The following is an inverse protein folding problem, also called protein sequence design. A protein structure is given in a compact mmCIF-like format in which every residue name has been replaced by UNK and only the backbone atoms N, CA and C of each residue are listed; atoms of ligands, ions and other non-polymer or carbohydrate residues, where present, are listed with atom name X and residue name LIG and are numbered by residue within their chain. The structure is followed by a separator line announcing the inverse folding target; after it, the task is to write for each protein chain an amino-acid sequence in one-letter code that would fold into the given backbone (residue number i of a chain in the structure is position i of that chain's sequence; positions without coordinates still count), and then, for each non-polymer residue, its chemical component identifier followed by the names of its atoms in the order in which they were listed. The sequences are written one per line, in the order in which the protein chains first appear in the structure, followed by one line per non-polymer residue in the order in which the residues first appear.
data_IF_180837176486
#
_entry.id   IF_180837176486
#
_cell.length_a   1.000
_cell.length_b   1.000
_cell.length_c   1.000
_cell.angle_alpha   90.00
_cell.angle_beta   90.00
_cell.angle_gamma   90.00
#
_symmetry.space_group_name_H-M   'P 1'
#
loop_
_entity.id
_entity.type
_entity.pdbx_description
1 polymer ?
#
# COMPACT_ATOMS: atom_id res chain seq x y z
N UNK A 1 -42.12 -19.07 40.74
CA UNK A 1 -42.59 -17.90 39.40
C UNK A 1 -42.07 -18.58 38.05
N UNK A 2 -42.23 -18.47 37.01
CA UNK A 2 -41.44 -18.99 36.31
C UNK A 2 -40.68 -18.69 35.54
N UNK A 3 -39.88 -19.30 35.25
CA UNK A 3 -37.94 -19.07 35.12
C UNK A 3 -37.76 -19.52 34.04
N UNK A 4 -36.93 -18.91 32.90
CA UNK A 4 -36.84 -19.33 31.35
C UNK A 4 -35.52 -20.23 31.52
N UNK A 5 -34.44 -20.09 32.54
CA UNK A 5 -33.51 -20.82 32.64
C UNK A 5 -33.40 -22.35 33.01
N UNK A 6 -34.94 -22.90 33.29
CA UNK A 6 -35.72 -24.28 33.31
C UNK A 6 -35.90 -24.53 32.28
N UNK A 7 -35.68 -25.76 32.31
CA UNK A 7 -36.17 -26.63 31.19
C UNK A 7 -37.73 -26.78 30.74
N UNK A 8 -38.35 -26.16 29.76
CA UNK A 8 -39.47 -26.82 29.46
C UNK A 8 -40.81 -25.37 29.76
N UNK A 9 -39.92 -24.32 30.50
CA UNK A 9 -40.51 -22.98 30.73
C UNK A 9 -40.32 -21.99 29.79
N UNK A 10 -40.94 -21.41 29.31
CA UNK A 10 -41.18 -20.94 27.47
C UNK A 10 -41.42 -19.12 28.02
N UNK A 11 -41.57 -18.74 29.30
CA UNK A 11 -41.95 -17.20 29.48
C UNK A 11 -41.51 -17.08 30.87
N UNK A 12 -41.11 -15.94 31.17
CA UNK A 12 -40.61 -15.56 32.52
C UNK A 12 -41.68 -14.94 33.45
N UNK A 13 -41.62 -15.10 35.08
CA UNK A 13 -42.37 -14.05 35.75
C UNK A 13 -43.61 -14.39 35.84
N UNK A 14 -43.90 -15.54 35.71
CA UNK A 14 -45.77 -16.16 35.45
C UNK A 14 -45.98 -16.59 36.60
N UNK A 15 -46.70 -16.63 37.03
CA UNK A 15 -47.44 -17.31 38.51
C UNK A 15 -47.64 -19.21 37.83
N UNK A 16 -47.15 -20.00 38.21
CA UNK A 16 -47.20 -21.30 38.30
C UNK A 16 -47.93 -22.70 38.93
N UNK A 17 -48.59 -23.14 39.12
CA UNK A 17 -49.07 -24.43 39.82
C UNK A 17 -48.84 -25.68 39.51
N UNK A 18 -48.49 -26.41 40.56
CA UNK A 18 -48.38 -28.07 40.22
C UNK A 18 -49.40 -28.84 39.72
N UNK A 19 -50.18 -29.04 38.59
CA UNK A 19 -50.67 -30.11 38.34
C UNK A 19 -50.57 -31.65 38.55
N UNK A 20 -51.43 -32.27 39.64
CA UNK A 20 -50.58 -33.47 39.81
C UNK A 20 -51.59 -34.58 38.94
N UNK A 21 -52.15 -34.34 37.79
CA UNK A 21 -52.89 -35.39 36.53
C UNK A 21 -52.00 -35.46 35.30
N UNK A 22 -51.17 -34.39 35.50
CA UNK A 22 -50.68 -34.44 34.00
C UNK A 22 -48.75 -34.70 34.45
N UNK A 23 -48.64 -34.44 35.80
CA UNK A 23 -46.69 -34.03 36.64
C UNK A 23 -46.40 -33.18 36.30
N UNK A 24 -46.95 -31.74 35.64
CA UNK A 24 -46.29 -30.35 35.64
C UNK A 24 -46.85 -29.75 35.84
N UNK A 25 -45.41 -28.35 35.37
CA UNK A 25 -46.24 -27.19 36.01
C UNK A 25 -47.22 -26.62 34.90
N UNK A 26 -48.24 -25.56 35.50
CA UNK A 26 -49.58 -25.32 34.30
C UNK A 26 -48.98 -23.80 34.62
N UNK A 27 -49.16 -22.33 33.61
CA UNK A 27 -49.10 -21.57 34.33
C UNK A 27 -50.79 -21.28 34.49
N UNK A 28 -50.75 -20.26 36.06
CA UNK A 28 -52.16 -19.90 36.54
C UNK A 28 -52.81 -19.17 35.34
N UNK A 29 -52.16 -18.15 34.97
CA UNK A 29 -53.66 -17.42 33.62
C UNK A 29 -53.40 -18.37 32.77
N UNK A 30 -53.20 -19.94 32.39
CA UNK A 30 -53.98 -20.66 31.55
C UNK A 30 -55.38 -21.09 32.12
N UNK A 31 -54.94 -21.57 33.62
CA UNK A 31 -56.63 -22.44 34.38
C UNK A 31 -57.61 -21.44 34.35
N UNK A 32 -57.19 -20.06 34.34
CA UNK A 32 -57.88 -18.63 34.47
C UNK A 32 -58.48 -18.62 33.19
N UNK A 33 -57.92 -18.77 31.97
CA UNK A 33 -58.04 -18.57 30.51
C UNK A 33 -59.44 -20.07 30.67
N UNK A 34 -58.61 -20.83 30.81
CA UNK A 34 -59.92 -22.61 30.78
C UNK A 34 -60.99 -21.89 31.39
N UNK A 35 -61.23 -21.29 32.60
CA UNK A 35 -62.14 -21.03 33.60
C UNK A 35 -63.48 -20.37 32.96
N UNK A 36 -62.85 -19.12 32.01
CA UNK A 36 -63.77 -18.44 31.49
C UNK A 36 -64.12 -19.21 29.97
N UNK A 37 -63.50 -20.21 29.43
CA UNK A 37 -63.69 -20.80 28.40
C UNK A 37 -65.01 -21.83 28.41
N UNK A 38 -64.81 -22.90 30.20
CA UNK A 38 -65.85 -23.31 30.38
C UNK A 38 -67.19 -22.84 30.93
N UNK A 39 -67.14 -21.36 31.27
CA UNK A 39 -68.44 -20.42 31.97
C UNK A 39 -68.88 -19.48 30.47
N UNK A 40 -68.02 -19.65 29.51
CA UNK A 40 -68.46 -19.32 27.94
C UNK A 40 -68.27 -17.48 28.09
N UNK A 41 -67.75 -17.37 28.65
CA UNK A 41 -67.10 -15.80 28.81
C UNK A 41 -66.43 -15.17 27.24
N UNK A 42 -66.24 -16.33 26.58
CA UNK A 42 -65.96 -15.69 25.50
C UNK A 42 -65.55 -17.35 24.48
N UNK A 43 -65.45 -17.19 23.71
CA UNK A 43 -65.48 -18.80 22.46
C UNK A 43 -63.97 -18.88 21.97
N UNK A 44 -63.69 -19.77 22.01
CA UNK A 44 -62.00 -19.67 21.34
C UNK A 44 -62.20 -19.47 19.85
N UNK A 45 -63.45 -19.00 18.96
CA UNK A 45 -62.97 -18.02 17.64
C UNK A 45 -63.15 -16.73 17.88
N UNK A 46 -62.79 -16.18 19.46
CA UNK A 46 -62.47 -15.09 19.87
C UNK A 46 -61.11 -14.53 19.72
N UNK A 47 -60.15 -15.33 19.23
CA UNK A 47 -58.95 -15.26 19.28
C UNK A 47 -57.80 -16.18 19.88
N UNK A 48 -56.51 -16.83 19.73
CA UNK A 48 -56.07 -17.38 19.94
C UNK A 48 -54.50 -16.94 21.07
N UNK A 49 -54.88 -15.42 20.97
CA UNK A 49 -53.51 -15.01 22.23
C UNK A 49 -54.41 -14.16 23.44
N UNK A 50 -54.12 -14.87 24.81
CA UNK A 50 -54.47 -13.90 25.84
C UNK A 50 -53.70 -13.28 26.54
N UNK A 51 -54.35 -12.39 26.91
CA UNK A 51 -53.85 -10.83 27.44
C UNK A 51 -54.39 -10.66 28.10
N UNK A 52 -53.38 -9.95 30.09
CA UNK A 52 -54.02 -9.49 30.95
C UNK A 52 -54.11 -8.12 30.72
N UNK A 53 -55.35 -7.70 31.12
CA UNK A 53 -56.02 -5.84 30.36
C UNK A 53 -55.29 -5.28 31.39
N UNK A 54 -54.59 -5.20 32.12
CA UNK A 54 -53.80 -4.70 33.67
C UNK A 54 -52.50 -5.13 32.97
N UNK A 55 -51.76 -5.61 32.17
CA UNK A 55 -50.32 -6.12 31.91
C UNK A 55 -49.87 -6.07 33.11
N UNK A 56 -50.50 -6.50 34.40
CA UNK A 56 -49.88 -6.94 34.99
C UNK A 56 -50.15 -8.86 35.13
N UNK A 57 -48.81 -9.28 35.23
CA UNK A 57 -48.55 -11.31 34.93
C UNK A 57 -48.89 -11.96 35.95
N UNK A 58 -49.29 -11.46 37.31
CA UNK A 58 -49.47 -11.78 38.44
C UNK A 58 -51.16 -11.96 38.63
N UNK A 59 -51.88 -10.63 38.25
CA UNK A 59 -53.04 -10.25 38.50
C UNK A 59 -53.85 -11.65 37.36
N UNK A 60 -53.59 -13.11 37.95
CA UNK A 60 -54.88 -14.24 37.29
C UNK A 60 -55.84 -14.41 37.53
N UNK A 61 -56.90 -13.21 37.64
CA UNK A 61 -58.27 -13.28 38.08
C UNK A 61 -59.08 -13.36 36.53
N UNK A 62 -59.81 -14.48 36.37
CA UNK A 62 -60.65 -14.64 35.17
C UNK A 62 -60.83 -13.74 34.10
N UNK A 63 -60.85 -12.99 35.29
CA UNK A 63 -61.66 -10.94 34.98
C UNK A 63 -61.00 -10.21 34.30
N UNK A 64 -59.69 -10.20 34.51
CA UNK A 64 -58.28 -9.38 34.07
C UNK A 64 -57.88 -10.17 32.63
N UNK A 65 -58.30 -11.28 32.24
CA UNK A 65 -57.43 -12.29 30.78
C UNK A 65 -58.78 -11.37 30.33
N UNK A 66 -58.36 -11.22 28.62
CA UNK A 66 -59.56 -10.96 27.17
C UNK A 66 -58.45 -12.16 26.46
N UNK A 67 -59.07 -12.59 25.26
CA UNK A 67 -58.44 -13.17 24.12
C UNK A 67 -58.86 -12.54 23.00
N UNK A 68 -58.10 -11.89 21.95
CA UNK A 68 -57.89 -11.43 20.74
C UNK A 68 -57.44 -11.93 19.60
N UNK A 69 -57.39 -11.39 18.85
CA UNK A 69 -56.43 -12.17 17.09
C UNK A 69 -55.03 -11.51 17.30
N UNK A 70 -54.11 -12.19 16.93
CA UNK A 70 -53.16 -11.79 16.97
C UNK A 70 -53.07 -10.67 15.92
N UNK A 71 -53.26 -9.90 15.28
CA UNK A 71 -52.79 -9.02 14.38
C UNK A 71 -53.80 -7.74 15.54
N UNK A 72 -55.10 -7.72 16.49
CA UNK A 72 -55.22 -7.03 17.52
C UNK A 72 -53.81 -6.95 18.63
N UNK A 73 -53.91 -8.58 18.96
CA UNK A 73 -52.70 -8.36 20.26
C UNK A 73 -51.21 -7.75 19.54
N UNK A 74 -50.95 -7.85 18.33
CA UNK A 74 -49.54 -7.02 18.25
C UNK A 74 -49.95 -5.13 18.00
N UNK A 75 -51.05 -4.84 17.86
CA UNK A 75 -51.62 -3.68 17.63
C UNK A 75 -51.84 -2.95 19.48
N UNK A 76 -52.35 -3.74 20.33
CA UNK A 76 -52.23 -3.29 21.08
C UNK A 76 -50.75 -3.44 21.86
N UNK A 77 -49.70 -4.01 21.75
CA UNK A 77 -48.34 -3.92 22.43
C UNK A 77 -47.76 -3.06 21.69
N UNK A 78 -47.73 -2.36 20.29
CA UNK A 78 -47.53 -1.22 19.76
C UNK A 78 -48.07 -0.19 19.99
N UNK A 79 -49.30 -0.10 20.77
CA UNK A 79 -50.39 1.21 21.28
C UNK A 79 -49.66 1.06 23.08
N UNK A 80 -48.96 0.34 23.13
CA UNK A 80 -48.53 0.17 24.83
C UNK A 80 -46.83 0.41 24.94
N UNK A 81 -46.03 0.44 24.07
CA UNK A 81 -44.83 0.10 23.74
C UNK A 81 -44.08 1.04 24.36
N UNK A 82 -44.78 2.23 24.76
CA UNK A 82 -44.03 3.05 25.99
C UNK A 82 -44.18 2.70 27.41
N UNK A 83 -44.83 1.20 27.61
CA UNK A 83 -45.06 0.64 28.95
C UNK A 83 -45.00 -0.43 28.74
N UNK A 84 -43.65 -1.30 27.87
CA UNK A 84 -43.58 -2.58 27.26
C UNK A 84 -41.87 -2.03 27.36
N UNK A 85 -41.76 -2.06 25.91
CA UNK A 85 -40.23 -2.08 25.24
C UNK A 85 -39.61 -0.95 25.56
N UNK A 86 -40.60 0.21 25.66
CA UNK A 86 -39.84 1.41 25.25
C UNK A 86 -39.77 2.14 27.05
N UNK A 87 -39.64 1.32 28.08
CA UNK A 87 -39.56 1.55 29.08
C UNK A 87 -38.20 1.97 29.87
N UNK A 88 -37.92 2.94 30.27
CA UNK A 88 -36.54 3.37 31.11
C UNK A 88 -35.69 2.41 31.12
N UNK A 89 -36.08 1.11 32.49
CA UNK A 89 -35.26 0.08 32.51
C UNK A 89 -34.83 -0.89 31.64
N UNK A 90 -35.73 -0.87 30.81
CA UNK A 90 -36.25 -2.13 29.29
C UNK A 90 -34.62 -1.62 28.56
N UNK A 91 -35.02 -0.59 28.21
CA UNK A 91 -33.75 0.41 27.31
C UNK A 91 -32.78 0.75 27.80
N UNK A 92 -32.67 1.12 29.29
CA UNK A 92 -31.03 0.71 29.69
C UNK A 92 -30.80 -1.00 29.94
N UNK A 93 -31.43 -1.87 29.87
CA UNK A 93 -31.17 -3.10 29.93
C UNK A 93 -30.67 -3.36 28.65
N UNK A 94 -31.58 -3.10 27.62
CA UNK A 94 -30.91 -3.34 26.16
C UNK A 94 -29.66 -2.18 25.57
N UNK A 95 -29.22 -0.94 26.34
CA UNK A 95 -28.49 -0.39 26.05
C UNK A 95 -27.15 -1.45 26.43
N UNK A 96 -27.23 -1.97 27.87
CA UNK A 96 -26.28 -2.65 28.39
C UNK A 96 -25.87 -3.75 27.54
N UNK A 97 -26.97 -4.20 26.77
CA UNK A 97 -26.54 -5.62 26.06
C UNK A 97 -25.76 -5.29 25.23
N UNK A 98 -26.28 -4.08 24.20
CA UNK A 98 -25.33 -3.65 23.12
C UNK A 98 -24.23 -3.73 23.14
N UNK A 99 -23.44 -2.83 24.55
CA UNK A 99 -22.10 -2.55 24.69
C UNK A 99 -21.48 -3.82 24.93
N UNK A 100 -22.03 -4.95 25.30
CA UNK A 100 -21.13 -6.05 25.92
C UNK A 100 -20.45 -6.69 24.76
N UNK A 101 -19.51 -6.97 25.20
CA UNK A 101 -18.48 -7.46 24.00
C UNK A 101 -19.31 -8.93 23.04
N UNK A 102 -19.71 -9.75 23.87
CA UNK A 102 -20.35 -10.87 23.12
C UNK A 102 -21.72 -10.62 22.15
N UNK A 103 -22.37 -9.22 22.20
CA UNK A 103 -23.33 -8.73 21.14
C UNK A 103 -22.62 -8.23 20.19
N UNK A 104 -21.72 -7.41 20.63
CA UNK A 104 -20.92 -6.69 19.70
C UNK A 104 -19.84 -7.86 18.30
N UNK A 105 -19.54 -9.00 18.84
CA UNK A 105 -19.01 -10.05 18.26
C UNK A 105 -20.33 -10.58 17.51
N UNK A 106 -20.93 -11.40 18.12
CA UNK A 106 -22.25 -11.46 17.42
C UNK A 106 -22.91 -10.85 15.89
N UNK A 107 -22.99 -9.66 16.55
CA UNK A 107 -23.44 -8.65 15.48
C UNK A 107 -22.19 -8.55 14.80
N UNK A 108 -21.10 -8.54 14.64
CA UNK A 108 -19.92 -8.16 13.74
C UNK A 108 -19.99 -9.68 12.75
N UNK A 109 -20.08 -10.72 13.37
CA UNK A 109 -20.45 -12.10 12.84
C UNK A 109 -21.54 -12.13 11.93
N UNK A 110 -22.77 -11.54 12.49
CA UNK A 110 -23.76 -11.52 11.65
C UNK A 110 -23.92 -10.46 10.29
N UNK A 111 -22.92 -9.77 10.55
CA UNK A 111 -22.61 -8.19 9.44
C UNK A 111 -21.79 -8.81 8.37
N UNK A 112 -21.12 -9.99 8.82
CA UNK A 112 -20.05 -10.48 7.69
C UNK A 112 -20.78 -11.73 6.82
N UNK A 113 -22.00 -12.13 7.16
CA UNK A 113 -22.40 -13.32 6.66
C UNK A 113 -23.34 -12.87 5.01
N UNK A 114 -23.37 -13.30 3.79
CA UNK A 114 -23.24 -12.76 2.90
C UNK A 114 -25.11 -12.19 2.78
N UNK A 115 -25.96 -12.76 3.66
CA UNK A 115 -27.39 -12.45 2.71
C UNK A 115 -27.79 -11.00 3.66
N UNK A 116 -26.96 -10.77 5.34
CA UNK A 116 -27.30 -9.90 5.59
C UNK A 116 -26.38 -8.62 4.95
N UNK A 117 -25.13 -8.96 4.36
CA UNK A 117 -25.06 -7.84 3.25
C UNK A 117 -25.00 -7.83 2.39
N UNK A 118 -26.27 -8.62 1.56
CA UNK A 118 -26.72 -8.53 0.67
C UNK A 118 -28.40 -7.41 0.77
N UNK A 119 -29.04 -7.42 1.91
CA UNK A 119 -29.89 -6.99 2.39
C UNK A 119 -29.89 -5.44 2.75
N UNK A 120 -28.33 -5.42 3.38
CA UNK A 120 -28.03 -3.83 3.93
C UNK A 120 -27.40 -3.12 2.41
N UNK A 121 -26.85 -4.16 1.74
CA UNK A 121 -26.85 -3.26 0.08
C UNK A 121 -27.59 -2.86 -0.30
N UNK A 122 -28.91 -3.35 -0.82
CA UNK A 122 -29.62 -3.09 -1.06
C UNK A 122 -30.65 -1.64 -0.29
N UNK A 123 -30.90 -2.47 0.94
CA UNK A 123 -31.31 -0.83 1.86
C UNK A 123 -30.46 0.17 1.45
N UNK A 124 -28.99 0.31 1.62
CA UNK A 124 -28.17 1.24 1.13
C UNK A 124 -28.74 1.99 0.12
N UNK A 125 -28.84 1.44 -1.34
CA UNK A 125 -29.03 1.81 -2.69
C UNK A 125 -30.22 2.26 -2.28
N UNK A 126 -31.31 1.51 -2.20
CA UNK A 126 -32.56 2.24 -1.95
C UNK A 126 -32.29 3.49 -1.14
N UNK A 127 -32.07 3.97 -0.23
CA UNK A 127 -31.57 5.30 0.99
C UNK A 127 -30.73 5.96 -0.05
N UNK A 128 -29.85 5.81 -0.91
CA UNK A 128 -29.02 6.81 -1.80
C UNK A 128 -29.87 7.11 -3.18
N UNK A 129 -31.15 6.88 -3.00
CA UNK A 129 -31.82 6.91 -3.94
C UNK A 129 -32.64 8.25 -3.92
N UNK A 130 -32.93 8.37 -2.82
CA UNK A 130 -33.45 9.47 -2.07
C UNK A 130 -32.88 10.53 -1.65
N UNK A 131 -33.05 11.58 -2.97
CA UNK A 131 -32.38 12.47 -2.79
C UNK A 131 -31.98 13.61 -1.65
N UNK A 132 -33.16 13.71 -0.55
CA UNK A 132 -33.26 14.72 0.62
C UNK A 132 -32.16 13.70 1.08
N UNK A 133 -32.15 12.21 1.33
CA UNK A 133 -31.01 11.78 2.54
C UNK A 133 -29.59 11.63 1.99
N UNK A 134 -29.72 11.64 0.75
CA UNK A 134 -28.40 11.99 -0.11
C UNK A 134 -27.74 13.40 0.34
N UNK A 135 -28.75 14.51 0.18
CA UNK A 135 -28.46 15.85 -0.03
C UNK A 135 -27.49 16.40 1.58
N UNK A 136 -28.60 15.59 2.81
CA UNK A 136 -28.13 15.94 4.18
C UNK A 136 -27.04 14.53 4.76
N UNK A 137 -26.46 13.46 4.20
CA UNK A 137 -25.31 12.78 4.15
C UNK A 137 -24.33 13.89 3.71
N UNK A 138 -24.12 14.21 2.00
CA UNK A 138 -23.12 15.45 2.07
C UNK A 138 -23.31 16.09 2.03
N UNK A 139 -23.59 16.84 3.00
CA UNK A 139 -24.08 18.14 4.21
C UNK A 139 -23.09 17.40 5.60
N UNK A 140 -23.20 15.96 5.88
CA UNK A 140 -23.16 15.60 7.06
C UNK A 140 -21.77 15.26 6.95
N UNK A 141 -21.50 14.94 5.81
CA UNK A 141 -19.95 14.78 5.43
C UNK A 141 -19.19 15.80 5.53
N UNK A 142 -19.66 16.45 4.42
CA UNK A 142 -19.06 18.32 4.62
C UNK A 142 -18.41 18.56 5.71
N UNK A 143 -19.25 18.93 6.75
CA UNK A 143 -19.52 19.36 8.19
C UNK A 143 -18.18 18.64 8.85
N UNK A 144 -18.09 17.11 8.75
CA UNK A 144 -17.34 16.05 9.55
C UNK A 144 -15.96 16.79 8.50
N UNK A 145 -15.81 16.77 7.41
CA UNK A 145 -14.36 17.38 6.41
C UNK A 145 -13.84 18.00 7.23
N UNK A 146 -14.63 19.31 6.98
CA UNK A 146 -14.67 20.73 7.34
C UNK A 146 -13.87 20.85 8.44
N UNK A 147 -14.33 19.96 9.77
CA UNK A 147 -14.32 20.45 11.42
C UNK A 147 -13.20 19.09 11.70
N UNK A 148 -12.64 18.42 10.95
CA UNK A 148 -11.66 17.53 11.11
C UNK A 148 -10.78 17.49 10.26
N UNK A 149 -9.35 18.34 10.71
CA UNK A 149 -8.29 18.71 9.83
C UNK A 149 -7.20 17.06 10.21
N UNK A 150 -7.19 16.46 11.58
CA UNK A 150 -6.47 15.30 11.27
C UNK A 150 -7.03 14.82 10.22
N UNK A 151 -8.00 14.43 9.96
CA UNK A 151 -8.61 13.32 8.77
C UNK A 151 -8.26 13.99 7.52
N UNK A 152 -8.24 15.48 6.96
CA UNK A 152 -7.71 15.73 6.12
C UNK A 152 -6.66 15.46 5.66
N UNK A 153 -5.77 15.87 6.58
CA UNK A 153 -4.34 15.22 6.46
C UNK A 153 -4.14 13.85 6.06
N UNK A 154 -4.40 13.29 7.08
CA UNK A 154 -4.44 11.93 7.11
C UNK A 154 -4.94 10.97 5.46
N UNK A 155 -6.23 11.76 5.04
CA UNK A 155 -6.95 11.43 3.67
C UNK A 155 -5.70 11.89 2.18
N UNK A 156 -5.18 13.31 2.49
CA UNK A 156 -4.44 13.43 1.90
C UNK A 156 -3.49 13.62 1.61
N UNK A 157 -2.74 12.55 2.73
CA UNK A 157 -1.09 11.53 2.69
C UNK A 157 -1.50 10.40 2.18
N UNK A 158 -2.36 9.88 2.35
CA UNK A 158 -3.00 8.38 1.77
C UNK A 158 -3.12 8.56 0.04
N UNK A 159 -3.97 9.99 -0.15
CA UNK A 159 -4.24 9.97 -1.66
C UNK A 159 -3.29 10.25 -2.08
N UNK A 160 -1.62 10.66 -1.98
CA UNK A 160 -0.68 11.13 -2.37
C UNK A 160 -0.05 10.17 -2.24
N UNK A 161 -0.08 8.98 -1.28
CA UNK A 161 0.78 7.48 -1.51
C UNK A 161 0.03 6.75 -2.74
N UNK A 162 -1.35 6.70 -2.31
CA UNK A 162 -1.83 5.81 -3.29
C UNK A 162 -1.69 6.48 -5.08
N UNK A 163 -1.57 7.77 -4.84
CA UNK A 163 -1.15 8.41 -6.58
C UNK A 163 0.28 8.12 -6.70
N UNK A 164 1.40 7.97 -6.03
CA UNK A 164 2.61 8.25 -6.42
C UNK A 164 2.77 6.89 -6.65
N UNK A 165 1.97 5.65 -5.91
CA UNK A 165 2.19 4.07 -6.20
C UNK A 165 1.54 3.80 -7.74
N UNK A 166 0.14 4.41 -8.28
CA UNK A 166 -0.59 4.36 -9.22
C UNK A 166 0.83 4.68 -10.28
N UNK A 167 0.74 5.92 -10.07
CA UNK A 167 1.67 6.43 -11.29
C UNK A 167 3.23 5.96 -11.28
N UNK A 168 3.99 5.17 -9.98
CA UNK A 168 4.65 4.76 -10.93
C UNK A 168 5.29 3.63 -11.59
N UNK A 169 3.86 2.87 -11.92
CA UNK A 169 3.40 1.82 -12.71
C UNK A 169 3.92 2.65 -13.98
N UNK A 170 4.87 2.01 -15.03
CA UNK A 170 4.83 2.78 -16.68
C UNK A 170 3.34 2.29 -17.43
N UNK A 171 2.52 0.92 -17.13
CA UNK A 171 1.52 0.77 -17.72
C UNK A 171 0.54 1.25 -17.70
N UNK A 172 0.21 2.27 -16.03
CA UNK A 172 -0.58 3.12 -15.64
C UNK A 172 -0.49 4.50 -16.11
N UNK A 173 0.68 4.78 -16.89
CA UNK A 173 0.92 5.82 -17.21
C UNK A 173 0.58 5.65 -18.73
N UNK A 174 1.08 4.79 -19.84
CA UNK A 174 0.58 4.92 -20.71
C UNK A 174 -0.60 4.25 -21.22
N UNK A 175 -1.69 3.83 -20.23
CA UNK A 175 -3.17 3.53 -20.39
C UNK A 175 -3.82 4.81 -20.26
N UNK A 176 -3.40 6.01 -19.21
CA UNK A 176 -3.69 7.15 -19.11
C UNK A 176 -3.24 7.83 -20.35
N UNK A 177 -1.92 7.77 -20.64
CA UNK A 177 -1.92 9.16 -21.73
C UNK A 177 -2.78 8.19 -23.03
N UNK A 178 -2.79 6.79 -23.56
CA UNK A 178 -4.14 6.77 -24.33
C UNK A 178 -5.23 6.90 -24.20
N UNK A 179 -5.90 6.82 -22.75
CA UNK A 179 -6.87 7.59 -22.78
C UNK A 179 -7.18 9.10 -23.02
N UNK A 180 -6.26 9.82 -22.73
CA UNK A 180 -6.19 11.45 -23.14
C UNK A 180 -6.56 10.99 -24.49
N UNK A 181 -5.41 10.71 -25.28
CA UNK A 181 -5.31 10.70 -26.87
C UNK A 181 -6.91 10.04 -27.73
N UNK A 182 -7.17 9.25 -26.86
CA UNK A 182 -9.08 8.85 -27.38
C UNK A 182 -9.90 9.78 -27.05
N UNK A 183 -9.98 10.28 -26.13
CA UNK A 183 -10.83 11.32 -25.65
C UNK A 183 -10.85 12.40 -26.77
N UNK A 184 -9.20 13.09 -27.06
CA UNK A 184 -9.08 14.03 -27.91
C UNK A 184 -9.48 13.35 -29.39
N UNK A 185 -9.67 12.31 -29.68
CA UNK A 185 -9.82 11.88 -31.22
C UNK A 185 -11.37 11.78 -31.38
N UNK A 186 -12.35 11.16 -30.17
CA UNK A 186 -13.23 11.12 -29.78
C UNK A 186 -13.94 12.51 -30.03
N UNK A 187 -13.76 13.53 -29.37
CA UNK A 187 -14.17 14.44 -28.94
C UNK A 187 -13.16 15.90 -29.76
N UNK A 188 -13.06 16.19 -31.25
CA UNK A 188 -12.40 16.77 -31.86
C UNK A 188 -12.78 18.48 -31.15
N UNK A 189 -13.76 19.04 -31.03
CA UNK A 189 -14.17 20.28 -30.69
C UNK A 189 -14.17 20.68 -29.57
N UNK A 190 -13.00 19.14 -28.16
CA UNK A 190 -13.17 19.79 -27.12
C UNK A 190 -11.68 20.75 -26.82
N UNK A 191 -10.91 20.50 -27.75
CA UNK A 191 -9.25 21.43 -28.03
C UNK A 191 -9.93 22.77 -28.06
N UNK A 192 -11.04 22.81 -28.68
CA UNK A 192 -11.06 24.65 -29.09
C UNK A 192 -11.98 24.90 -27.95
N UNK A 193 -12.80 24.34 -27.55
CA UNK A 193 -13.76 24.46 -26.65
C UNK A 193 -12.74 25.02 -24.97
N UNK A 194 -11.51 23.72 -24.76
CA UNK A 194 -10.93 24.27 -23.55
C UNK A 194 -10.13 25.31 -24.09
N UNK A 195 -9.54 25.80 -25.25
CA UNK A 195 -8.80 27.05 -25.06
C UNK A 195 -9.53 28.27 -25.42
N UNK A 196 -11.20 28.33 -26.02
CA UNK A 196 -11.98 29.42 -25.66
C UNK A 196 -12.20 29.37 -23.73
N UNK A 197 -12.70 28.85 -23.28
CA UNK A 197 -12.75 28.49 -21.72
C UNK A 197 -11.32 28.79 -21.14
N UNK A 198 -10.22 28.96 -21.67
CA UNK A 198 -8.60 29.37 -21.35
C UNK A 198 -8.80 30.49 -21.61
N UNK A 199 -8.67 30.88 -22.94
CA UNK A 199 -9.15 32.94 -22.66
C UNK A 199 -10.30 33.42 -22.19
N UNK A 200 -11.17 33.17 -21.73
CA UNK A 200 -12.32 33.55 -21.28
C UNK A 200 -11.87 33.57 -19.57
N UNK A 201 -10.92 32.44 -19.26
CA UNK A 201 -10.00 32.67 -17.84
C UNK A 201 -9.43 33.65 -18.13
N UNK A 202 -8.44 34.26 -18.67
CA UNK A 202 -7.55 34.83 -18.61
C UNK A 202 -7.81 36.36 -19.25
N UNK A 203 -8.92 36.51 -18.95
CA UNK A 203 -9.80 37.78 -19.51
C UNK A 203 -10.16 38.01 -17.88
N UNK A 204 -10.80 36.53 -17.44
CA UNK A 204 -11.05 37.20 -15.69
C UNK A 204 -9.61 38.04 -14.91
N UNK A 205 -10.13 39.30 -14.27
CA UNK A 205 -9.23 39.84 -13.43
C UNK A 205 -9.00 39.15 -12.07
N UNK A 206 -10.35 39.04 -11.28
CA UNK A 206 -10.47 38.30 -10.25
C UNK A 206 -9.69 36.55 -10.20
N UNK A 207 -9.84 36.68 -11.27
CA UNK A 207 -8.79 34.88 -11.27
C UNK A 207 -7.42 35.03 -11.64
N UNK A 208 -7.21 36.10 -12.33
CA UNK A 208 -5.79 36.59 -12.62
C UNK A 208 -5.17 37.01 -11.17
N UNK A 209 -5.60 38.14 -10.35
CA UNK A 209 -5.19 38.13 -9.12
C UNK A 209 -5.20 37.34 -8.15
N UNK A 210 -6.43 36.54 -7.55
CA UNK A 210 -5.99 35.39 -7.25
C UNK A 210 -5.37 34.38 -7.91
N UNK A 211 -4.98 34.45 -8.88
CA UNK A 211 -3.73 33.09 -9.18
C UNK A 211 -2.60 33.51 -8.89
N UNK A 212 -2.24 34.76 -8.79
CA UNK A 212 -1.12 35.73 -9.33
C UNK A 212 -0.85 35.50 -6.64
N UNK A 213 -1.48 35.67 -6.42
CA UNK A 213 -1.68 35.88 -4.46
C UNK A 213 -1.12 34.00 -4.40
N UNK A 214 -1.92 33.05 -4.88
CA UNK A 214 -2.14 31.79 -4.45
C UNK A 214 -0.57 31.20 -4.79
N UNK A 215 0.12 31.77 -6.59
CA UNK A 215 1.33 31.53 -6.90
C UNK A 215 2.67 31.87 -5.78
N UNK A 216 2.31 33.01 -5.00
CA UNK A 216 3.09 33.93 -4.41
C UNK A 216 3.11 33.27 -3.32
N UNK A 217 2.10 33.00 -2.88
CA UNK A 217 1.92 32.07 -1.50
C UNK A 217 2.68 30.64 -1.60
N UNK A 218 2.29 29.93 -2.39
CA UNK A 218 3.03 28.52 -2.80
C UNK A 218 4.53 28.61 -2.97
N UNK A 219 5.34 29.48 -3.18
CA UNK A 219 6.60 29.92 -3.56
C UNK A 219 7.51 30.29 -2.73
N UNK A 220 7.01 29.75 -1.80
CA UNK A 220 8.03 29.67 -0.45
C UNK A 220 9.82 29.47 -0.85
N UNK A 221 10.51 30.14 0.17
CA UNK A 221 12.06 30.00 -0.16
C UNK A 221 12.50 28.34 -0.40
N UNK A 222 11.84 27.34 0.84
CA UNK A 222 12.12 26.07 0.67
C UNK A 222 11.62 25.24 -0.45
N UNK A 223 10.09 25.83 -1.29
CA UNK A 223 9.75 25.13 -2.09
C UNK A 223 10.57 26.01 -3.61
N UNK A 224 11.22 26.42 -4.03
CA UNK A 224 12.21 27.60 -4.55
C UNK A 224 13.59 26.84 -4.79
N UNK A 225 13.72 26.41 -3.68
CA UNK A 225 14.91 25.56 -2.72
C UNK A 225 14.69 24.39 -3.84
N UNK A 226 13.56 23.22 -3.26
CA UNK A 226 13.69 22.03 -3.94
C UNK A 226 13.14 22.59 -5.54
N UNK A 227 12.50 23.10 -5.73
CA UNK A 227 12.25 23.33 -7.01
C UNK A 227 13.59 23.76 -7.99
N UNK A 228 14.41 24.70 -7.69
CA UNK A 228 15.97 24.58 -8.06
C UNK A 228 16.42 23.36 -7.87
N UNK A 229 16.59 22.35 -7.30
CA UNK A 229 17.35 21.02 -7.25
C UNK A 229 16.64 20.06 -7.74
N UNK A 230 15.80 20.35 -8.10
CA UNK A 230 14.58 19.26 -9.25
C UNK A 230 15.12 19.47 -10.24
N UNK A 231 15.42 20.97 -10.71
CA UNK A 231 15.25 21.54 -12.10
C UNK A 231 17.02 20.90 -12.36
N UNK A 232 17.99 21.19 -11.52
CA UNK A 232 19.42 20.85 -11.27
C UNK A 232 19.51 19.89 -11.79
N UNK A 233 19.18 18.79 -11.12
CA UNK A 233 19.51 17.25 -11.49
C UNK A 233 18.63 16.54 -12.67
N UNK A 234 17.35 17.43 -12.97
CA UNK A 234 16.90 17.29 -14.27
C UNK A 234 18.17 18.03 -15.61
N UNK A 235 18.59 18.83 -15.77
CA UNK A 235 19.31 19.35 -16.46
C UNK A 235 20.57 18.57 -16.41
N UNK A 236 21.17 18.63 -15.38
CA UNK A 236 22.61 17.46 -15.34
C UNK A 236 22.00 16.11 -16.18
N UNK A 237 21.17 15.31 -15.51
CA UNK A 237 20.45 13.98 -16.15
C UNK A 237 21.32 13.84 -17.57
N UNK A 238 19.89 14.66 -18.46
CA UNK A 238 19.68 14.85 -19.61
C UNK A 238 20.69 15.45 -20.44
N UNK A 239 20.96 16.35 -20.03
CA UNK A 239 22.86 16.78 -20.76
C UNK A 239 23.85 15.84 -21.09
N UNK A 240 23.98 15.16 -19.89
CA UNK A 240 25.15 13.90 -19.70
C UNK A 240 24.71 12.99 -19.92
N UNK A 241 23.88 12.40 -20.20
CA UNK A 241 22.87 11.27 -21.30
C UNK A 241 22.97 11.66 -22.91
N UNK A 242 22.29 12.85 -22.95
CA UNK A 242 22.60 13.14 -24.60
C UNK A 242 24.26 13.03 -24.66
N UNK A 243 25.23 13.79 -24.06
CA UNK A 243 26.15 13.96 -24.64
C UNK A 243 26.98 12.27 -24.54
N UNK A 244 26.37 11.28 -23.72
CA UNK A 244 27.07 10.35 -23.59
C UNK A 244 26.64 9.74 -24.96
N UNK A 245 25.29 9.65 -25.19
CA UNK A 245 24.53 8.55 -26.76
C UNK A 245 25.50 9.44 -27.95
N UNK A 246 26.04 10.47 -27.94
CA UNK A 246 26.72 11.29 -28.66
C UNK A 246 28.23 10.12 -28.86
N UNK A 247 28.93 9.90 -27.57
CA UNK A 247 30.07 9.10 -27.68
C UNK A 247 29.77 7.86 -27.93
N UNK A 248 28.85 6.97 -27.99
CA UNK A 248 28.68 5.53 -28.11
C UNK A 248 28.02 5.87 -29.60
N UNK A 249 27.75 6.61 -30.33
CA UNK A 249 27.21 7.02 -31.85
C UNK A 249 28.26 7.17 -32.60
N UNK A 250 29.70 7.93 -32.38
CA UNK A 250 30.13 8.69 -32.80
C UNK A 250 32.12 8.13 -33.07
N UNK A 251 31.70 7.12 -31.75
CA UNK A 251 32.72 7.03 -30.89
C UNK A 251 33.81 8.11 -30.16
N UNK A 252 33.35 9.12 -30.31
CA UNK A 252 34.19 10.43 -29.94
C UNK A 252 33.08 11.78 -29.38
N UNK A 253 33.58 12.43 -28.02
CA UNK A 253 32.75 13.50 -27.86
C UNK A 253 33.01 14.87 -28.96
N UNK A 254 31.93 14.42 -29.89
CA UNK A 254 31.81 16.32 -30.66
C UNK A 254 30.87 16.63 -30.55
N UNK A 255 31.37 17.94 -29.61
CA UNK A 255 30.53 19.04 -28.76
C UNK A 255 29.91 20.16 -29.80
N UNK A 256 30.76 20.42 -30.85
CA UNK A 256 30.27 21.85 -32.02
C UNK A 256 29.55 21.08 -32.88
N UNK A 257 29.62 20.34 -33.72
CA UNK A 257 29.10 20.25 -34.40
C UNK A 257 27.77 18.91 -34.10
N UNK A 258 28.44 17.97 -33.49
CA UNK A 258 26.87 17.05 -33.43
C UNK A 258 26.21 17.29 -32.12
N UNK A 259 26.68 17.66 -31.32
CA UNK A 259 25.86 18.32 -29.87
C UNK A 259 25.15 19.51 -29.97
N UNK A 260 25.97 20.16 -30.51
CA UNK A 260 25.12 21.80 -30.92
C UNK A 260 24.09 21.44 -32.49
N UNK A 261 24.20 20.80 -33.24
CA UNK A 261 23.07 20.42 -34.30
C UNK A 261 22.08 19.41 -33.36
N UNK A 262 22.56 18.62 -32.73
CA UNK A 262 21.50 17.56 -32.16
C UNK A 262 20.52 18.50 -31.04
N UNK A 263 20.89 19.87 -30.40
CA UNK A 263 20.26 20.27 -29.09
C UNK A 263 18.76 21.49 -30.35
N UNK A 264 20.26 21.95 -31.11
CA UNK A 264 19.26 22.78 -32.09
C UNK A 264 17.89 21.76 -32.88
N UNK A 265 17.94 21.00 -33.27
CA UNK A 265 17.31 20.00 -33.73
C UNK A 265 15.71 19.33 -33.27
N UNK A 266 16.51 19.15 -31.49
CA UNK A 266 15.26 18.64 -30.91
C UNK A 266 14.39 19.82 -29.86
N UNK A 267 15.09 21.12 -30.31
CA UNK A 267 14.47 22.22 -28.91
C UNK A 267 14.00 21.93 -28.03
N UNK A 268 14.63 20.94 -27.34
CA UNK A 268 14.48 20.73 -25.62
C UNK A 268 15.09 21.74 -24.73
N UNK A 269 14.31 22.35 -23.75
CA UNK A 269 14.98 23.98 -23.38
C UNK A 269 15.61 23.05 -21.74
N UNK A 270 15.61 21.89 -21.76
CA UNK A 270 16.73 21.48 -20.79
C UNK A 270 17.71 20.48 -21.31
N UNK A 271 18.12 20.76 -22.43
CA UNK A 271 19.77 20.59 -22.74
C UNK A 271 20.27 21.93 -22.60
N UNK A 272 21.44 21.04 -21.67
CA UNK A 272 22.39 22.97 -21.51
C UNK A 272 23.47 22.76 -22.51
N UNK A 273 23.78 23.89 -22.92
CA UNK A 273 25.62 24.11 -23.66
C UNK A 273 26.38 23.51 -22.53
N UNK A 274 27.44 23.04 -23.47
CA UNK A 274 28.57 21.99 -22.63
C UNK A 274 28.99 23.14 -21.94
N UNK A 275 29.33 24.75 -22.39
CA UNK A 275 30.03 25.44 -21.37
C UNK A 275 29.34 25.74 -20.34
N UNK A 276 28.16 25.85 -20.45
CA UNK A 276 26.79 26.24 -19.31
C UNK A 276 26.85 25.03 -18.54
N UNK A 277 27.08 23.33 -18.90
CA UNK A 277 26.85 22.00 -18.42
C UNK A 277 28.08 22.37 -16.92
N UNK A 278 29.32 22.72 -18.00
CA UNK A 278 30.84 22.90 -17.31
C UNK A 278 30.80 23.70 -16.12
N UNK A 279 30.51 25.19 -16.45
CA UNK A 279 30.14 25.92 -15.09
C UNK A 279 29.35 25.53 -14.71
N UNK A 280 28.35 25.13 -14.92
CA UNK A 280 27.35 24.37 -13.41
C UNK A 280 27.58 23.35 -12.24
N UNK A 281 28.01 22.39 -13.07
CA UNK A 281 28.51 21.23 -12.29
C UNK A 281 29.39 20.67 -12.26
N UNK A 282 30.41 21.46 -13.08
CA UNK A 282 31.95 21.03 -13.20
C UNK A 282 32.91 22.17 -12.40
N UNK A 283 32.58 23.25 -12.18
CA UNK A 283 33.08 24.67 -11.68
C UNK A 283 33.92 25.49 -12.77
N UNK A 284 33.52 24.80 -14.07
CA UNK A 284 34.53 25.45 -15.53
C UNK A 284 35.41 24.24 -15.96
N UNK A 285 35.74 23.11 -15.00
CA UNK A 285 36.84 21.99 -15.43
C UNK A 285 36.15 21.65 -16.63
N UNK A 286 36.19 21.56 -17.74
CA UNK A 286 35.85 20.97 -19.12
C UNK A 286 36.88 19.30 -19.51
N UNK A 287 37.62 19.24 -18.85
CA UNK A 287 38.34 17.97 -18.77
C UNK A 287 37.17 16.26 -17.69
N UNK A 288 37.16 17.43 -16.91
CA UNK A 288 36.29 16.78 -15.61
C UNK A 288 35.23 16.12 -16.13
N UNK A 289 34.16 17.27 -16.80
CA UNK A 289 32.96 16.96 -17.63
C UNK A 289 33.35 15.81 -18.41
N UNK A 290 34.33 16.06 -19.77
CA UNK A 290 34.50 15.00 -20.25
C UNK A 290 34.71 13.78 -19.72
N UNK A 291 35.36 13.48 -18.68
CA UNK A 291 35.82 12.17 -17.91
C UNK A 291 34.44 11.95 -17.42
N UNK A 292 33.85 12.59 -16.68
CA UNK A 292 32.30 12.04 -16.06
C UNK A 292 31.38 11.42 -17.63
N UNK A 293 31.66 12.68 -18.61
CA UNK A 293 30.61 12.06 -19.73
C UNK A 293 30.76 10.39 -20.43
N UNK A 294 32.54 10.23 -20.38
CA UNK A 294 33.41 9.27 -21.04
C UNK A 294 32.69 8.26 -19.80
N UNK A 295 32.76 8.19 -18.71
CA UNK A 295 32.43 7.06 -17.57
C UNK A 295 30.97 7.25 -17.35
N UNK A 296 30.03 7.86 -17.85
CA UNK A 296 28.67 7.60 -17.58
C UNK A 296 27.97 6.24 -18.20
N UNK A 297 28.71 5.14 -17.40
CA UNK A 297 27.57 4.43 -17.49
C UNK A 297 26.57 3.88 -16.59
N UNK A 298 25.48 3.11 -17.36
CA UNK A 298 23.99 2.89 -16.80
C UNK A 298 23.92 3.07 -15.59
N UNK A 299 23.05 3.76 -14.98
CA UNK A 299 22.27 3.80 -13.77
C UNK A 299 23.00 2.82 -12.84
N UNK A 300 23.91 2.72 -12.15
CA UNK A 300 23.72 2.66 -10.35
C UNK A 300 22.85 2.35 -9.65
N UNK A 301 21.99 1.50 -9.69
CA UNK A 301 20.26 1.70 -8.69
C UNK A 301 20.53 1.36 -7.76
N UNK A 302 21.95 0.50 -7.06
CA UNK A 302 22.32 0.35 -5.65
C UNK A 302 23.32 0.55 -5.52
N UNK A 303 23.68 1.01 -4.11
CA UNK A 303 25.17 0.30 -3.48
C UNK A 303 24.91 0.20 -1.98
N UNK A 304 25.57 -1.20 -1.79
CA UNK A 304 25.73 -1.71 -0.45
C UNK A 304 27.42 -1.69 -0.13
N UNK A 305 26.95 -1.25 0.82
CA UNK A 305 28.41 -1.88 1.55
C UNK A 305 28.42 -2.77 2.94
N UNK A 306 28.74 -4.06 2.25
CA UNK A 306 28.85 -5.64 2.89
C UNK A 306 29.61 -5.66 4.11
N UNK A 307 29.42 -5.10 5.24
CA UNK A 307 30.47 -5.67 6.46
C UNK A 307 30.73 -6.96 6.93
N UNK A 308 30.36 -8.04 6.49
CA UNK A 308 30.74 -9.55 6.91
C UNK A 308 30.85 -9.61 5.31
N UNK A 309 31.82 -10.76 5.89
CA UNK A 309 32.93 -11.78 4.46
C UNK A 309 31.70 -13.12 4.68
N UNK A 310 32.22 -13.22 2.90
CA UNK A 310 31.33 -14.40 2.43
C UNK A 310 32.44 -15.30 2.02
N UNK A 311 31.56 -16.78 2.18
CA UNK A 311 32.26 -17.48 1.10
C UNK A 311 31.93 -17.44 -0.25
N UNK A 312 32.83 -17.05 -1.67
CA UNK A 312 32.71 -16.93 -2.63
C UNK A 312 32.61 -18.69 -3.52
N UNK A 313 31.62 -18.97 -4.44
CA UNK A 313 31.74 -19.80 -5.16
C UNK A 313 32.16 -19.85 -7.09
N UNK A 314 33.11 -19.93 -7.36
CA UNK A 314 33.19 -19.69 -8.42
C UNK A 314 32.76 -20.48 -10.12
N UNK A 315 31.61 -19.87 -10.47
CA UNK A 315 31.07 -20.57 -12.03
C UNK A 315 31.68 -19.46 -12.67
N UNK A 316 32.73 -20.26 -13.96
CA UNK A 316 33.17 -19.53 -14.91
C UNK A 316 31.59 -20.06 -15.95
N UNK A 317 31.48 -18.20 -16.57
CA UNK A 317 30.38 -18.42 -17.74
C UNK A 317 31.65 -19.10 -19.06
N UNK A 318 31.30 -20.07 -19.85
CA UNK A 318 32.52 -20.79 -20.59
C UNK A 318 32.59 -19.08 -21.60
N UNK A 319 34.06 -18.61 -22.50
CA UNK A 319 33.99 -17.67 -22.81
C UNK A 319 33.67 -16.45 -22.66
N UNK A 320 33.33 -15.91 -21.64
CA UNK A 320 33.27 -14.40 -20.98
C UNK A 320 34.20 -14.26 -20.16
N UNK A 321 35.17 -15.17 -19.57
CA UNK A 321 35.67 -15.00 -18.24
C UNK A 321 34.96 -13.52 -17.19
N UNK A 322 33.66 -14.35 -16.56
CA UNK A 322 33.15 -13.45 -15.86
C UNK A 322 32.35 -14.82 -14.82
N UNK A 323 32.35 -14.67 -13.21
CA UNK A 323 31.92 -15.95 -12.70
C UNK A 323 30.52 -14.64 -12.40
N UNK A 324 30.21 -16.53 -11.80
CA UNK A 324 28.49 -16.35 -11.40
C UNK A 324 28.59 -16.67 -9.96
N UNK A 325 27.99 -15.65 -9.03
CA UNK A 325 27.93 -16.34 -7.31
C UNK A 325 26.39 -16.50 -7.44
N UNK A 326 25.74 -17.09 -6.37
CA UNK A 326 25.03 -17.32 -5.62
C UNK A 326 24.04 -16.08 -6.20
N UNK A 327 24.34 -14.84 -5.27
CA UNK A 327 24.12 -13.42 -5.62
C UNK A 327 24.38 -12.52 -6.48
N UNK A 328 24.71 -12.76 -8.04
CA UNK A 328 24.99 -12.52 -8.93
C UNK A 328 26.15 -12.57 -9.59
N UNK A 329 26.30 -11.80 -10.92
CA UNK A 329 27.77 -12.23 -11.86
C UNK A 329 28.72 -10.79 -11.72
N UNK A 330 30.05 -11.55 -11.10
CA UNK A 330 31.34 -9.98 -11.12
C UNK A 330 31.89 -10.11 -12.65
N UNK A 331 32.31 -9.11 -12.87
CA UNK A 331 33.48 -8.87 -13.94
C UNK A 331 34.72 -8.91 -13.29
N UNK A 332 35.53 -9.99 -13.75
CA UNK A 332 37.41 -9.58 -13.34
C UNK A 332 37.96 -9.04 -13.42
N UNK A 333 37.74 -7.42 -14.09
CA UNK A 333 38.74 -6.57 -14.54
C UNK A 333 39.29 -5.33 -13.28
N UNK A 334 38.59 -5.69 -11.50
CA UNK A 334 38.74 -4.97 -10.96
C UNK A 334 39.65 -4.26 -10.34
N UNK A 335 40.50 -5.67 -9.89
CA UNK A 335 41.75 -5.89 -8.95
C UNK A 335 42.72 -5.09 -9.79
N UNK A 336 43.12 -5.37 -11.12
CA UNK A 336 44.19 -4.72 -12.02
C UNK A 336 44.24 -3.23 -12.58
N UNK A 337 43.06 -2.45 -11.78
CA UNK A 337 42.57 -0.61 -12.53
C UNK A 337 42.75 -0.30 -10.90
N UNK A 338 42.18 -1.28 -10.71
CA UNK A 338 41.95 -0.76 -8.89
C UNK A 338 44.04 -0.44 -8.08
N UNK A 339 44.62 -1.65 -8.79
CA UNK A 339 45.68 -1.61 -8.02
C UNK A 339 46.62 -0.25 -7.61
N UNK A 340 47.64 0.11 -6.67
CA UNK A 340 48.61 1.27 -6.98
C UNK A 340 49.66 0.09 -7.82
N UNK A 341 49.64 0.66 -8.76
CA UNK A 341 51.11 0.25 -9.92
C UNK A 341 52.27 0.32 -9.25
N UNK A 342 52.68 1.55 -8.54
CA UNK A 342 53.88 1.48 -7.64
C UNK A 342 54.08 -0.19 -7.14
N UNK A 343 53.21 -0.25 -5.92
CA UNK A 343 54.08 -1.21 -5.56
C UNK A 343 53.00 -2.21 -5.44
N UNK A 344 52.26 -3.04 -5.97
CA UNK A 344 51.04 -3.86 -5.74
C UNK A 344 51.35 -4.60 -7.27
N UNK A 345 51.31 -5.75 -7.04
CA UNK A 345 51.66 -7.15 -8.41
C UNK A 345 50.50 -7.93 -8.33
N UNK A 346 50.13 -8.21 -9.16
CA UNK A 346 48.90 -9.44 -9.37
C UNK A 346 49.26 -10.23 -10.18
N UNK A 347 49.12 -11.44 -9.52
CA UNK A 347 49.07 -12.91 -10.22
C UNK A 347 48.48 -13.64 -10.36
N UNK A 348 47.66 -13.05 -11.07
CA UNK A 348 46.32 -14.07 -12.06
C UNK A 348 46.54 -15.85 -11.89
N UNK A 349 45.62 -16.43 -11.06
CA UNK A 349 45.68 -17.94 -10.57
C UNK A 349 44.79 -18.35 -11.50
N UNK A 350 44.76 -19.56 -12.28
CA UNK A 350 43.60 -19.75 -13.54
C UNK A 350 42.93 -21.18 -12.61
N UNK A 351 41.97 -21.36 -12.16
CA UNK A 351 41.32 -22.67 -11.89
C UNK A 351 41.68 -23.17 -10.54
N UNK A 352 41.37 -24.66 -10.37
CA UNK A 352 42.29 -24.83 -8.61
C UNK A 352 43.34 -25.84 -8.53
N UNK A 353 44.01 -24.43 -7.70
CA UNK A 353 45.38 -25.32 -8.00
C UNK A 353 45.62 -26.47 -7.50
N UNK A 354 46.94 -27.65 -8.06
CA UNK A 354 47.13 -28.48 -7.54
C UNK A 354 47.52 -29.02 -6.27
N UNK A 355 47.01 -30.05 -5.71
CA UNK A 355 47.20 -30.39 -4.19
C UNK A 355 48.66 -30.76 -3.99
N UNK A 356 49.48 -29.96 -3.24
CA UNK A 356 50.72 -30.30 -3.34
C UNK A 356 50.76 -31.42 -2.48
N UNK A 357 50.19 -31.65 -1.23
CA UNK A 357 50.51 -32.58 -0.09
C UNK A 357 50.66 -33.67 -0.49
N UNK A 358 49.56 -34.50 -1.46
CA UNK A 358 49.55 -35.68 -2.27
C UNK A 358 50.74 -35.99 -3.65
N UNK A 359 50.97 -35.03 -4.16
CA UNK A 359 51.79 -34.63 -5.33
C UNK A 359 53.22 -34.99 -5.37
N UNK A 360 53.66 -35.62 -6.08
CA UNK A 360 55.20 -35.24 -6.09
C UNK A 360 55.74 -34.39 -6.50
N UNK A 361 57.07 -34.15 -6.29
CA UNK A 361 58.09 -32.98 -6.68
C UNK A 361 57.81 -32.80 -8.07
N UNK A 362 58.16 -33.82 -9.01
CA UNK A 362 58.55 -33.75 -10.41
C UNK A 362 56.70 -32.99 -11.03
N UNK A 363 55.78 -33.98 -10.12
CA UNK A 363 54.01 -33.34 -10.93
C UNK A 363 53.71 -31.50 -10.46
N UNK A 364 54.35 -31.38 -9.20
CA UNK A 364 54.03 -29.65 -8.64
C UNK A 364 54.78 -28.51 -9.52
N UNK A 365 56.16 -29.47 -9.77
CA UNK A 365 56.98 -28.31 -10.89
C UNK A 365 56.52 -28.70 -12.15
N UNK A 366 55.74 -29.69 -12.76
CA UNK A 366 55.18 -29.63 -13.68
C UNK A 366 53.70 -28.45 -14.20
N UNK A 367 53.24 -28.49 -13.03
CA UNK A 367 52.03 -27.55 -12.96
C UNK A 367 52.29 -26.09 -13.11
N UNK A 368 51.57 -25.14 -14.19
CA UNK A 368 52.10 -24.17 -14.27
C UNK A 368 51.67 -22.88 -13.69
N UNK A 369 50.77 -23.67 -12.74
CA UNK A 369 50.39 -21.86 -11.86
C UNK A 369 50.98 -22.40 -10.79
N UNK A 370 52.29 -23.40 -10.29
CA UNK A 370 52.72 -23.34 -9.34
C UNK A 370 54.18 -22.72 -9.73
N UNK A 371 54.63 -23.25 -11.20
CA UNK A 371 55.77 -22.45 -12.10
C UNK A 371 55.73 -21.14 -11.65
N UNK A 372 54.71 -20.58 -12.11
CA UNK A 372 54.51 -18.85 -11.99
C UNK A 372 54.56 -18.27 -10.40
N UNK A 373 53.55 -19.21 -9.30
CA UNK A 373 54.36 -18.77 -8.10
C UNK A 373 55.64 -18.66 -7.81
N UNK A 374 56.32 -19.91 -8.12
CA UNK A 374 57.96 -19.67 -7.69
C UNK A 374 58.73 -18.73 -8.56
N UNK A 375 58.18 -18.61 -9.52
CA UNK A 375 59.27 -17.60 -10.74
C UNK A 375 58.25 -15.98 -10.11
N UNK A 376 57.03 -15.99 -9.16
CA UNK A 376 56.81 -14.77 -9.11
C UNK A 376 57.27 -14.30 -8.27
N UNK A 377 57.56 -15.13 -6.62
CA UNK A 377 57.97 -15.18 -5.32
C UNK A 377 59.47 -14.97 -5.42
N UNK A 378 60.39 -15.75 -6.62
CA UNK A 378 61.55 -15.49 -6.67
C UNK A 378 62.63 -16.36 -5.42
N UNK A 379 62.02 -16.98 -4.80
CA UNK A 379 62.46 -17.66 -3.62
C UNK A 379 63.18 -19.10 -3.86
N UNK A 380 62.75 -19.66 -5.30
CA UNK A 380 62.58 -21.29 -5.49
C UNK A 380 62.23 -21.71 -4.47
N UNK A 381 62.48 -23.15 -4.68
CA UNK A 381 61.78 -24.29 -3.64
C UNK A 381 62.40 -25.36 -3.51
N UNK A 382 62.26 -26.05 -2.31
CA UNK A 382 62.78 -27.14 -2.02
C UNK A 382 64.73 -26.70 -0.88
N UNK A 383 65.48 -27.39 -1.94
CA UNK A 383 67.01 -27.35 -2.00
C UNK A 383 67.40 -26.19 -2.44
N UNK A 384 67.04 -25.20 -3.18
CA UNK A 384 67.18 -24.16 -3.83
C UNK A 384 66.51 -22.97 -3.02
N UNK A 385 65.84 -23.58 -2.01
CA UNK A 385 64.77 -22.47 -1.52
C UNK A 385 65.81 -20.91 -0.84
N UNK A 386 66.13 -20.25 -1.26
CA UNK A 386 66.48 -19.25 -0.83
C UNK A 386 65.77 -17.86 -0.07
N UNK A 387 64.86 -17.31 0.77
CA UNK A 387 64.17 -16.46 1.49
C UNK A 387 64.56 -14.87 1.21
N UNK A 388 65.98 -14.79 0.91
CA UNK A 388 66.53 -13.45 1.03
C UNK A 388 66.24 -13.25 -0.66
N UNK A 389 65.77 -14.27 -1.27
CA UNK A 389 65.12 -13.91 -2.96
C UNK A 389 64.29 -13.36 -3.24
N UNK A 390 63.21 -13.24 -2.11
CA UNK A 390 61.85 -12.70 -1.79
C UNK A 390 61.59 -11.22 -2.61
N UNK A 391 60.96 -11.76 -3.77
CA UNK A 391 60.81 -9.89 -4.26
C UNK A 391 59.63 -9.47 -3.84
N UNK A 392 58.95 -9.57 -3.34
CA UNK A 392 57.40 -9.24 -2.26
C UNK A 392 57.70 -9.17 -0.89
N UNK A 393 57.39 -8.39 0.23
CA UNK A 393 57.64 -8.03 1.38
C UNK A 393 56.11 -8.63 1.95
N UNK A 394 55.35 -8.43 1.20
CA UNK A 394 53.95 -9.45 1.38
C UNK A 394 53.25 -10.02 0.60
N UNK A 395 52.63 -11.40 0.65
CA UNK A 395 51.77 -12.23 0.19
C UNK A 395 50.67 -11.58 0.82
N UNK A 396 49.80 -11.55 -0.62
CA UNK A 396 48.26 -11.53 0.19
C UNK A 396 47.45 -12.49 -0.65
N UNK A 397 47.00 -13.35 -0.23
CA UNK A 397 45.73 -14.57 -1.31
C UNK A 397 44.61 -13.69 -1.44
#
# INVERSE_FOLDING_TARGET
LSDKTQPGITIDGYEMVWDPRSDTWLFTHMLADWYNRWQGVYAQTDGDHCHHIDFNKRNNNPTNLVRMPADEHLALHRRHVSRTLHRPDVIAKGVKIRKSQAFREAMSQRMREPETRAILSEQAQAQWQDEAYKAYMMQKWQEFYESNEEYRQRNAETMYQAQQQYWADEANRQARAEQVREYFANNPDARTHLAEKAREQWQDEELREWRAETTSEQWTPEFREKRKAALRETYYRKTLEALKQIVIEHGELNIEEVYRAMRLKKKDKSLLKFDTFCERYFEGDAERARETILNYNHRVIHKEVISEVMDVYDIEVPGTHNFALASGVFVHNSAKQGRDRHFQAILPLRGKILNTERARLDKILDNNEVKALISALGTGIHDDFDVSRLRYGRVII
#
